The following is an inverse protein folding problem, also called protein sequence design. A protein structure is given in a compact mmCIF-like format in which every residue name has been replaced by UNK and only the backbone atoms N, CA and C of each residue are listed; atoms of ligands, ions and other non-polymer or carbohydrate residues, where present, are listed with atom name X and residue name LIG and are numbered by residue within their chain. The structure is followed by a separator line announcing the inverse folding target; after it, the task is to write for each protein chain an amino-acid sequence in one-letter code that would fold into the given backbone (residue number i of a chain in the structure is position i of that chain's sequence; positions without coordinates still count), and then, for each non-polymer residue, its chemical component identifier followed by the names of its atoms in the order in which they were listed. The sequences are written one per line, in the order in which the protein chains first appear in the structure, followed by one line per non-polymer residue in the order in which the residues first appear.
data_IF_928584790375
#
_entry.id   IF_928584790375
#
_cell.length_a   1.000
_cell.length_b   1.000
_cell.length_c   1.000
_cell.angle_alpha   90.00
_cell.angle_beta   90.00
_cell.angle_gamma   90.00
#
_symmetry.space_group_name_H-M   'P 1'
#
loop_
_entity.id
_entity.type
_entity.pdbx_description
1 polymer ?
#
# COMPACT_ATOMS: atom_id res chain seq x y z
N UNK A 1 -36.49 14.11 -44.15
CA UNK A 1 -34.96 14.48 -43.14
C UNK A 1 -33.92 13.39 -43.28
N UNK A 2 -33.50 13.25 -44.40
CA UNK A 2 -32.64 12.01 -44.70
C UNK A 2 -31.86 11.50 -43.32
N UNK A 3 -31.08 10.47 -43.17
CA UNK A 3 -29.75 10.15 -42.57
C UNK A 3 -28.66 10.81 -42.46
N UNK A 4 -28.43 11.36 -43.31
CA UNK A 4 -27.54 11.56 -43.93
C UNK A 4 -26.89 13.50 -43.24
N UNK A 5 -28.58 13.81 -43.93
CA UNK A 5 -28.39 15.73 -43.09
C UNK A 5 -28.32 15.43 -41.97
N UNK A 6 -28.84 14.88 -41.29
CA UNK A 6 -28.48 14.06 -39.74
C UNK A 6 -27.40 14.40 -39.32
N UNK A 7 -26.30 13.06 -40.03
CA UNK A 7 -25.32 12.64 -39.21
C UNK A 7 -24.32 14.04 -40.15
N UNK A 8 -24.62 15.05 -40.89
CA UNK A 8 -24.06 16.09 -41.26
C UNK A 8 -24.14 17.31 -40.22
N UNK A 9 -24.73 17.48 -39.93
CA UNK A 9 -25.56 18.51 -39.07
C UNK A 9 -24.56 17.87 -37.77
N UNK A 10 -24.79 16.39 -37.06
CA UNK A 10 -24.31 16.18 -35.65
C UNK A 10 -22.73 16.52 -35.67
N UNK A 11 -21.90 15.88 -36.75
CA UNK A 11 -20.64 16.61 -37.31
C UNK A 11 -20.39 17.42 -37.04
N UNK A 12 -21.04 18.67 -37.99
CA UNK A 12 -20.67 20.14 -37.68
C UNK A 12 -20.91 20.79 -36.77
N UNK A 13 -21.88 20.15 -35.38
CA UNK A 13 -22.11 20.92 -33.95
C UNK A 13 -20.79 20.21 -33.01
N UNK A 14 -20.70 18.82 -33.16
CA UNK A 14 -19.24 18.06 -32.24
C UNK A 14 -18.36 18.98 -32.48
N UNK A 15 -17.68 19.07 -34.14
CA UNK A 15 -16.36 19.56 -34.54
C UNK A 15 -16.10 21.34 -34.24
N UNK A 16 -17.60 22.38 -34.36
CA UNK A 16 -17.69 23.61 -33.61
C UNK A 16 -17.19 23.57 -32.13
N UNK A 17 -17.90 22.76 -31.17
CA UNK A 17 -17.83 22.55 -29.97
C UNK A 17 -16.24 22.34 -29.49
N UNK A 18 -15.77 21.24 -29.77
CA UNK A 18 -14.55 20.83 -30.17
C UNK A 18 -13.24 22.08 -30.30
N UNK A 19 -13.43 22.59 -31.63
CA UNK A 19 -12.48 23.96 -32.10
C UNK A 19 -12.93 24.97 -30.66
N UNK A 20 -14.16 24.93 -30.20
CA UNK A 20 -14.06 26.58 -29.11
C UNK A 20 -13.51 26.33 -27.72
N UNK A 21 -13.53 25.01 -27.61
CA UNK A 21 -13.04 24.31 -26.43
C UNK A 21 -11.72 23.66 -26.23
N UNK A 22 -11.07 23.92 -27.74
CA UNK A 22 -9.92 22.85 -27.17
C UNK A 22 -8.98 22.94 -26.16
N UNK A 23 -8.65 24.26 -25.67
CA UNK A 23 -7.64 24.87 -24.97
C UNK A 23 -8.14 23.50 -23.24
N UNK A 24 -9.30 24.15 -23.14
CA UNK A 24 -10.06 23.36 -22.20
C UNK A 24 -10.05 21.82 -22.26
N UNK A 25 -10.04 21.33 -23.20
CA UNK A 25 -10.23 20.08 -23.57
C UNK A 25 -8.58 18.91 -23.15
N UNK A 26 -7.78 19.81 -23.77
CA UNK A 26 -6.44 19.58 -23.49
C UNK A 26 -5.92 19.50 -21.86
N UNK A 27 -6.30 20.83 -21.26
CA UNK A 27 -6.36 20.57 -19.96
C UNK A 27 -6.70 19.57 -18.88
N UNK A 28 -8.01 19.31 -19.26
CA UNK A 28 -8.96 18.04 -18.64
C UNK A 28 -8.00 16.79 -19.02
N UNK A 29 -7.77 16.81 -20.30
CA UNK A 29 -6.84 15.68 -20.83
C UNK A 29 -5.51 15.21 -20.00
N UNK A 30 -4.82 15.84 -19.93
CA UNK A 30 -3.69 16.31 -19.43
C UNK A 30 -3.70 16.13 -17.92
N UNK A 31 -4.43 16.58 -17.41
CA UNK A 31 -4.95 16.04 -15.72
C UNK A 31 -5.00 14.91 -15.35
N UNK A 32 -6.30 14.11 -16.20
CA UNK A 32 -6.50 13.09 -16.34
C UNK A 32 -5.03 11.79 -16.49
N UNK A 33 -4.59 12.40 -17.53
CA UNK A 33 -3.43 11.95 -17.75
C UNK A 33 -2.23 11.55 -16.54
N UNK A 34 -2.25 12.69 -15.70
CA UNK A 34 -1.40 13.10 -14.70
C UNK A 34 -1.85 12.33 -13.33
N UNK A 35 -2.88 12.25 -13.02
CA UNK A 35 -3.57 11.56 -12.24
C UNK A 35 -3.66 10.29 -12.05
N UNK A 36 -3.36 9.33 -13.30
CA UNK A 36 -3.19 8.10 -13.93
C UNK A 36 -2.03 7.92 -13.56
N UNK A 37 -0.96 8.67 -13.73
CA UNK A 37 0.72 8.33 -14.15
C UNK A 37 1.19 8.37 -12.44
N UNK A 38 0.60 9.19 -11.51
CA UNK A 38 -0.23 9.21 -9.68
C UNK A 38 -0.06 7.71 -9.19
N UNK A 39 -1.18 7.67 -9.58
CA UNK A 39 -2.13 6.81 -9.09
C UNK A 39 -1.25 5.03 -9.73
N UNK A 40 -0.40 5.00 -10.63
CA UNK A 40 0.13 3.83 -11.12
C UNK A 40 1.66 3.73 -10.54
N UNK A 41 2.60 5.34 -10.19
CA UNK A 41 2.94 5.51 -9.60
C UNK A 41 2.99 5.02 -7.59
N UNK A 42 2.30 5.54 -7.43
CA UNK A 42 1.60 5.07 -5.79
C UNK A 42 1.78 3.64 -5.78
N UNK A 43 0.90 2.71 -6.76
CA UNK A 43 0.51 1.43 -6.41
C UNK A 43 1.98 0.70 -6.67
N UNK A 44 2.51 0.99 -7.74
CA UNK A 44 4.17 0.21 -7.61
C UNK A 44 4.76 1.10 -6.09
N UNK A 45 4.86 1.34 -5.94
CA UNK A 45 5.58 1.78 -4.56
C UNK A 45 4.94 1.02 -3.41
N UNK A 46 3.91 0.84 -3.55
CA UNK A 46 3.31 0.18 -2.20
C UNK A 46 3.47 -1.46 -2.36
N UNK A 47 3.54 -1.71 -3.76
CA UNK A 47 4.23 -3.08 -3.70
C UNK A 47 5.21 -3.70 -3.80
N UNK A 48 6.25 -2.89 -3.91
CA UNK A 48 7.75 -2.63 -3.25
C UNK A 48 8.11 -3.00 -2.12
N UNK A 49 7.37 -1.99 -1.14
CA UNK A 49 7.40 -1.91 0.17
C UNK A 49 6.71 -3.58 0.99
N UNK A 50 5.59 -3.71 0.32
CA UNK A 50 4.87 -5.54 0.42
C UNK A 50 6.35 -6.09 0.71
N UNK A 51 6.85 -6.03 -0.68
CA UNK A 51 7.51 -7.11 -1.15
C UNK A 51 8.91 -7.34 0.11
N UNK A 52 9.40 -6.02 0.02
CA UNK A 52 10.69 -6.11 0.88
C UNK A 52 10.08 -6.14 2.49
N UNK A 53 8.98 -5.93 2.92
CA UNK A 53 8.75 -6.09 4.22
C UNK A 53 8.54 -7.73 4.74
N UNK A 54 8.32 -8.52 3.80
CA UNK A 54 7.74 -9.47 3.13
C UNK A 54 8.97 -10.43 3.43
N UNK A 55 9.98 -10.24 2.51
CA UNK A 55 11.34 -10.67 2.52
C UNK A 55 12.06 -10.45 3.91
N UNK A 56 11.73 -9.57 4.88
CA UNK A 56 12.50 -9.57 5.59
C UNK A 56 12.20 -10.24 6.38
N UNK A 57 10.70 -10.16 6.65
CA UNK A 57 10.12 -11.24 7.75
C UNK A 57 10.55 -12.54 7.39
N UNK A 58 10.43 -13.14 6.08
CA UNK A 58 11.51 -14.76 5.57
C UNK A 58 12.66 -14.48 6.42
N UNK A 59 13.60 -13.78 6.03
CA UNK A 59 15.10 -13.58 6.41
C UNK A 59 14.70 -13.37 7.78
N UNK A 60 14.16 -12.65 8.64
CA UNK A 60 13.94 -13.33 10.19
C UNK A 60 13.95 -14.48 10.34
N UNK A 61 12.90 -15.20 9.94
CA UNK A 61 12.26 -16.90 10.08
C UNK A 61 13.43 -17.50 10.09
N UNK A 62 14.35 -17.52 9.02
CA UNK A 62 15.82 -18.38 8.46
C UNK A 62 16.82 -17.78 9.14
N UNK A 63 16.95 -17.07 9.92
CA UNK A 63 18.18 -16.36 10.57
C UNK A 63 17.78 -17.26 11.77
N UNK A 64 16.67 -16.86 12.36
CA UNK A 64 16.54 -17.23 13.72
C UNK A 64 17.26 -18.63 13.81
N UNK A 65 17.43 -19.70 13.36
CA UNK A 65 18.03 -21.07 13.73
C UNK A 65 19.40 -21.07 13.64
N UNK A 66 20.08 -19.63 13.33
CA UNK A 66 21.41 -19.59 13.13
C UNK A 66 21.96 -18.82 14.27
N UNK A 67 20.72 -17.44 14.05
CA UNK A 67 21.38 -15.86 14.70
C UNK A 67 20.60 -15.12 15.05
N UNK A 68 19.80 -15.83 16.40
CA UNK A 68 18.37 -15.12 16.94
C UNK A 68 18.47 -13.84 17.01
N UNK A 69 19.88 -13.32 17.28
CA UNK A 69 19.87 -11.47 17.57
C UNK A 69 19.46 -11.28 16.43
N UNK A 70 20.27 -11.51 15.45
CA UNK A 70 20.00 -10.75 14.47
C UNK A 70 18.23 -11.12 13.79
N UNK A 71 17.62 -12.45 13.86
CA UNK A 71 15.91 -12.63 13.84
C UNK A 71 15.46 -11.73 14.62
N UNK A 72 15.61 -11.49 16.13
CA UNK A 72 15.50 -10.67 16.61
C UNK A 72 15.07 -9.09 16.55
N UNK A 73 16.42 -8.25 15.52
CA UNK A 73 16.30 -7.19 14.84
C UNK A 73 15.32 -7.00 13.57
N UNK A 74 15.55 -8.01 12.89
CA UNK A 74 14.85 -7.80 11.92
C UNK A 74 13.48 -7.67 12.37
N UNK A 75 12.71 -8.85 13.44
CA UNK A 75 11.26 -8.66 13.47
C UNK A 75 10.81 -7.08 14.14
N UNK A 76 11.98 -6.75 14.81
CA UNK A 76 11.42 -5.60 15.48
C UNK A 76 11.51 -4.50 14.57
N UNK A 77 12.15 -4.20 13.62
CA UNK A 77 12.31 -2.98 12.63
C UNK A 77 10.90 -4.04 11.67
N UNK A 78 10.05 -4.70 11.67
CA UNK A 78 8.76 -5.15 10.81
C UNK A 78 8.00 -4.58 11.67
N UNK A 79 8.07 -4.44 12.94
CA UNK A 79 7.00 -3.76 13.94
C UNK A 79 7.13 -2.50 13.81
N UNK A 80 8.08 -1.98 13.85
CA UNK A 80 9.02 -0.52 13.64
C UNK A 80 7.95 0.31 12.44
N UNK A 81 7.81 -0.74 11.16
CA UNK A 81 6.91 -0.29 10.09
C UNK A 81 5.85 -0.08 10.18
N UNK A 82 5.14 -0.06 10.97
CA UNK A 82 3.68 -0.67 11.47
C UNK A 82 2.45 -0.98 10.10
N UNK A 83 3.65 -2.00 9.78
CA UNK A 83 2.81 -2.67 8.22
C UNK A 83 1.48 -3.79 9.28
N UNK A 84 0.14 -3.05 8.24
CA UNK A 84 -0.64 -3.75 9.21
C UNK A 84 -1.00 -5.65 9.19
N UNK A 85 0.31 -6.05 8.19
CA UNK A 85 -0.30 -7.57 8.69
C UNK A 85 1.37 -8.06 9.07
N UNK A 86 2.40 -8.00 8.69
CA UNK A 86 3.62 -8.53 8.99
C UNK A 86 4.02 -7.48 10.38
N UNK A 87 3.54 -6.66 10.88
CA UNK A 87 4.06 -6.43 12.39
C UNK A 87 3.31 -6.73 13.25
N UNK A 88 1.82 -7.59 13.38
CA UNK A 88 1.83 -8.38 14.20
C UNK A 88 2.15 -9.74 14.44
N UNK A 89 2.80 -10.06 13.02
CA UNK A 89 3.08 -11.33 12.65
C UNK A 89 4.35 -11.54 13.06
N UNK A 90 4.98 -10.70 13.05
CA UNK A 90 7.01 -10.16 13.68
C UNK A 90 6.25 -10.28 15.38
N UNK A 91 5.67 -9.64 15.91
CA UNK A 91 5.30 -9.80 17.51
C UNK A 91 4.88 -11.10 17.70
N UNK A 92 3.76 -11.40 17.15
CA UNK A 92 3.77 -13.18 17.32
C UNK A 92 5.13 -14.25 17.53
N UNK A 93 6.08 -13.80 16.43
CA UNK A 93 6.99 -14.69 16.15
C UNK A 93 7.78 -14.27 17.24
N UNK A 94 8.63 -13.30 17.73
CA UNK A 94 8.86 -12.80 19.09
C UNK A 94 8.38 -13.88 20.41
N UNK A 95 7.49 -13.37 20.36
CA UNK A 95 6.81 -13.80 21.71
C UNK A 95 6.26 -15.27 21.94
N UNK A 96 6.35 -15.95 20.71
CA UNK A 96 6.58 -17.46 20.96
C UNK A 96 7.46 -18.17 21.22
N UNK A 97 8.73 -17.19 20.12
CA UNK A 97 10.44 -18.12 20.37
C UNK A 97 11.19 -17.57 21.30
N UNK A 98 10.28 -16.82 22.29
CA UNK A 98 10.86 -15.88 23.71
C UNK A 98 11.83 -15.25 23.40
N UNK A 99 11.99 -14.48 21.77
CA UNK A 99 13.09 -13.78 21.74
C UNK A 99 13.23 -12.01 22.62
N UNK A 100 12.25 -11.89 23.27
CA UNK A 100 12.61 -10.68 23.81
C UNK A 100 11.87 -11.18 25.62
N UNK A 101 12.74 -10.71 26.42
CA UNK A 101 12.33 -10.94 27.99
C UNK A 101 11.94 -9.54 28.71
N UNK A 102 12.45 -8.55 27.94
CA UNK A 102 11.87 -7.37 28.43
C UNK A 102 10.14 -7.14 28.44
N UNK A 103 9.53 -7.54 29.23
CA UNK A 103 7.73 -7.12 29.21
C UNK A 103 7.31 -5.95 28.73
N UNK A 104 8.13 -4.59 29.40
CA UNK A 104 7.85 -3.11 29.04
C UNK A 104 7.90 -3.21 27.39
N UNK A 105 9.07 -3.57 27.02
CA UNK A 105 9.19 -3.37 25.55
C UNK A 105 7.97 -4.30 24.84
N UNK A 106 7.94 -5.59 25.22
CA UNK A 106 6.46 -6.43 24.34
C UNK A 106 5.37 -5.72 24.73
N UNK A 107 4.92 -5.45 25.89
CA UNK A 107 3.72 -4.35 26.24
C UNK A 107 3.81 -2.94 24.94
N UNK A 108 5.31 -1.97 24.82
CA UNK A 108 5.27 -1.59 24.11
C UNK A 108 5.06 -1.50 22.40
N UNK A 109 5.44 -2.99 22.21
CA UNK A 109 5.01 -3.73 20.90
C UNK A 109 3.63 -3.75 20.46
N UNK A 110 2.96 -4.05 21.22
CA UNK A 110 1.66 -4.47 21.57
C UNK A 110 0.81 -2.68 21.67
N UNK A 111 0.91 -1.56 21.80
CA UNK A 111 0.50 -0.33 22.04
C UNK A 111 0.73 0.36 20.54
N UNK A 112 1.87 -0.15 20.04
CA UNK A 112 2.18 0.29 18.71
C UNK A 112 1.10 -0.40 17.81
N UNK A 113 1.31 -1.77 18.34
CA UNK A 113 0.39 -2.64 16.84
C UNK A 113 -1.38 -2.37 17.06
N UNK A 114 -1.75 -2.08 18.54
CA UNK A 114 -3.01 -1.57 18.71
C UNK A 114 -3.38 -0.20 18.22
N UNK A 115 -2.31 0.50 17.64
CA UNK A 115 -2.26 1.70 17.47
C UNK A 115 -2.14 1.91 15.38
N UNK A 116 -2.38 0.91 14.84
CA UNK A 116 -2.71 0.86 13.44
C UNK A 116 -3.84 0.77 13.19
N UNK A 117 -4.40 2.01 12.47
CA UNK A 117 -6.01 2.54 12.75
C UNK A 117 -6.82 1.73 11.67
N UNK A 118 -5.30 1.10 11.03
CA UNK A 118 -6.53 0.02 9.39
C UNK A 118 -6.35 -1.59 9.91
N UNK A 119 -6.37 -2.32 11.06
CA UNK A 119 -6.17 -3.44 11.90
C UNK A 119 -7.92 -3.81 11.43
N UNK A 120 -8.04 -4.36 11.03
CA UNK A 120 -9.72 -5.49 11.41
C UNK A 120 -9.52 -5.95 12.44
N UNK A 121 -10.46 -6.03 13.05
CA UNK A 121 -10.82 -6.39 14.23
C UNK A 121 -10.54 -7.94 14.16
N UNK A 122 -10.56 -8.77 13.42
CA UNK A 122 -10.02 -10.01 13.25
C UNK A 122 -8.39 -10.21 13.29
N UNK A 123 -8.06 -9.46 13.11
CA UNK A 123 -6.32 -9.60 12.74
C UNK A 123 -5.56 -9.02 15.08
N UNK A 124 -6.85 -8.61 15.17
CA UNK A 124 -6.76 -8.04 16.73
C UNK A 124 -6.80 -9.38 17.85
N UNK A 125 -7.59 -10.09 17.09
CA UNK A 125 -7.68 -11.79 18.21
C UNK A 125 -7.26 -12.89 17.94
N UNK A 126 -5.79 -12.59 16.69
CA UNK A 126 -4.97 -13.67 16.75
C UNK A 126 -3.63 -13.33 17.76
N UNK A 127 -3.73 -12.29 18.31
CA UNK A 127 -2.88 -11.81 19.34
C UNK A 127 -3.56 -11.99 20.74
#
# INVERSE_FOLDING_TARGET
MSKETLNNTLQKKTTHLIKKNLKSLVIVLTLLILTLFSYIFYTDLKKKNEIKISEQYIQATIQFKEKKDIAKELLENIINKNHKFYSPLALYFIIDNRLEKDSLKIINFFDKILSISSMNQENLNLI
#
